data_IF_976540568138
#
_entry.id   IF_976540568138
#
_cell.length_a   1.000
_cell.length_b   1.000
_cell.length_c   1.000
_cell.angle_alpha   90.00
_cell.angle_beta   90.00
_cell.angle_gamma   90.00
#
_symmetry.space_group_name_H-M   'P 1'
#
loop_
_entity.id
_entity.type
_entity.pdbx_description
1 polymer ?
#
# COMPACT_ATOMS: atom_id res chain seq x y z
N UNK A 1 -9.76 -32.76 5.69
CA UNK A 1 -8.30 -32.80 5.16
C UNK A 1 -7.68 -33.78 6.29
N UNK A 2 -7.07 -35.12 5.81
CA UNK A 2 -6.75 -36.58 6.62
C UNK A 2 -5.18 -35.24 7.13
N UNK A 3 -4.34 -36.68 7.78
CA UNK A 3 -3.18 -36.20 7.84
C UNK A 3 -1.92 -36.77 6.47
N UNK A 4 -2.75 -37.64 5.60
CA UNK A 4 -1.87 -37.76 4.13
C UNK A 4 -2.50 -36.69 3.92
N UNK A 5 -3.45 -35.86 3.31
CA UNK A 5 -3.64 -34.85 2.72
C UNK A 5 -2.53 -33.73 2.98
N UNK A 6 -2.28 -33.39 4.77
CA UNK A 6 -1.67 -32.28 4.96
C UNK A 6 -0.11 -32.77 4.73
N UNK A 7 0.42 -34.09 5.25
CA UNK A 7 1.80 -34.58 4.25
C UNK A 7 2.16 -34.25 2.65
N UNK A 8 0.85 -34.64 2.12
CA UNK A 8 1.25 -34.36 0.42
C UNK A 8 1.16 -32.78 0.16
N UNK A 9 0.61 -32.13 0.18
CA UNK A 9 0.56 -31.10 0.49
C UNK A 9 1.70 -30.51 1.02
N UNK A 10 2.36 -30.07 2.22
CA UNK A 10 3.48 -29.85 2.69
C UNK A 10 4.95 -30.39 2.21
N UNK A 11 4.93 -31.44 1.06
CA UNK A 11 6.03 -32.36 0.37
C UNK A 11 5.60 -32.05 -0.94
N UNK A 12 4.54 -31.35 -1.65
CA UNK A 12 4.55 -30.80 -2.94
C UNK A 12 5.74 -29.68 -3.13
N UNK A 13 6.85 -30.46 -4.05
CA UNK A 13 7.72 -29.69 -4.90
C UNK A 13 7.04 -28.56 -5.66
N UNK A 14 7.48 -27.30 -5.31
CA UNK A 14 6.92 -26.27 -6.34
C UNK A 14 7.29 -25.90 -7.44
N UNK A 15 7.31 -25.70 -8.63
CA UNK A 15 7.46 -25.63 -9.93
C UNK A 15 8.76 -24.71 -9.92
N UNK A 16 10.07 -24.79 -10.27
CA UNK A 16 11.13 -23.88 -10.13
C UNK A 16 10.79 -22.72 -10.88
N UNK A 17 11.49 -21.16 -9.56
CA UNK A 17 11.29 -20.12 -9.92
C UNK A 17 12.20 -19.88 -11.43
N UNK A 18 11.46 -19.25 -12.20
CA UNK A 18 11.61 -18.61 -13.48
C UNK A 18 13.02 -17.71 -12.86
N UNK A 19 13.64 -17.49 -14.15
CA UNK A 19 15.03 -16.74 -13.95
C UNK A 19 15.56 -16.42 -15.08
N UNK A 20 14.51 -16.58 -16.34
CA UNK A 20 14.56 -15.65 -17.62
C UNK A 20 13.82 -15.41 -18.42
N UNK A 21 14.04 -15.29 -19.45
CA UNK A 21 13.05 -14.64 -20.71
C UNK A 21 12.21 -13.15 -20.50
N UNK A 22 11.47 -12.84 -21.37
CA UNK A 22 10.63 -11.66 -21.25
C UNK A 22 9.44 -11.72 -21.07
N UNK A 23 8.92 -11.34 -19.56
CA UNK A 23 7.59 -11.10 -19.49
C UNK A 23 7.04 -10.23 -20.42
N UNK A 24 5.88 -10.80 -20.45
CA UNK A 24 4.62 -10.28 -21.05
C UNK A 24 3.97 -9.05 -20.23
N UNK A 25 3.10 -7.98 -20.58
CA UNK A 25 2.34 -6.65 -20.21
C UNK A 25 1.63 -7.17 -19.47
N UNK A 26 0.76 -8.60 -19.83
CA UNK A 26 0.03 -9.17 -19.09
C UNK A 26 0.59 -9.87 -17.65
N UNK A 27 1.20 -10.42 -17.83
CA UNK A 27 1.69 -11.30 -16.49
C UNK A 27 3.02 -10.39 -15.72
N UNK A 28 3.31 -9.28 -16.06
CA UNK A 28 3.57 -7.79 -14.93
C UNK A 28 2.79 -7.25 -14.58
N UNK A 29 1.36 -6.95 -14.96
CA UNK A 29 0.36 -7.05 -14.41
C UNK A 29 -0.48 -7.58 -13.46
N UNK A 30 -0.10 -8.45 -14.09
CA UNK A 30 -0.39 -9.84 -12.78
C UNK A 30 0.73 -9.72 -11.65
N UNK A 31 1.83 -10.00 -11.96
CA UNK A 31 2.75 -9.97 -10.65
C UNK A 31 3.02 -8.55 -9.90
N UNK A 32 2.08 -7.57 -10.74
CA UNK A 32 2.73 -6.56 -9.96
C UNK A 32 1.48 -6.03 -9.21
N UNK A 33 0.29 -6.64 -9.39
CA UNK A 33 -1.06 -7.11 -8.39
C UNK A 33 -0.72 -7.89 -7.18
N UNK A 34 0.10 -9.03 -7.97
CA UNK A 34 -0.01 -9.95 -6.69
C UNK A 34 1.50 -9.31 -5.50
N UNK A 35 2.54 -8.87 -5.84
CA UNK A 35 2.79 -7.82 -5.01
C UNK A 35 2.77 -7.57 -4.08
N UNK A 36 1.72 -5.94 -4.40
CA UNK A 36 1.18 -5.00 -3.68
C UNK A 36 0.04 -5.90 -2.64
N UNK A 37 -0.87 -7.17 -3.35
CA UNK A 37 -1.83 -7.59 -2.30
C UNK A 37 -1.24 -8.25 -1.09
N UNK A 38 0.14 -8.96 -1.88
CA UNK A 38 0.76 -9.92 -0.29
C UNK A 38 1.76 -8.36 0.51
N UNK A 39 2.18 -7.65 0.19
CA UNK A 39 2.78 -6.98 0.63
C UNK A 39 1.52 -5.86 1.72
N UNK A 40 0.26 -6.14 1.29
CA UNK A 40 -0.83 -4.94 1.93
C UNK A 40 -1.12 -6.10 2.87
N UNK A 41 -1.58 -7.26 2.40
CA UNK A 41 -1.33 -8.70 3.90
C UNK A 41 -0.64 -8.50 4.88
N UNK A 42 0.98 -8.16 4.79
CA UNK A 42 2.04 -8.58 5.34
C UNK A 42 1.75 -7.23 6.82
N UNK A 43 1.40 -6.21 5.54
CA UNK A 43 1.18 -4.69 6.45
C UNK A 43 -0.36 -4.90 7.86
N UNK A 44 -1.07 -5.78 7.59
CA UNK A 44 -2.08 -6.01 7.75
C UNK A 44 -1.82 -6.94 9.09
N UNK A 45 -1.03 -8.38 8.97
CA UNK A 45 -0.51 -9.04 9.82
C UNK A 45 0.67 -8.44 10.72
N UNK A 46 1.28 -7.38 10.15
CA UNK A 46 1.82 -6.66 11.01
C UNK A 46 0.83 -5.54 12.18
N UNK A 47 0.38 -5.54 12.03
CA UNK A 47 -1.02 -4.79 12.98
C UNK A 47 -1.38 -5.29 13.65
N UNK A 48 -2.25 -6.57 13.27
CA UNK A 48 -2.42 -7.88 13.55
C UNK A 48 -1.68 -8.32 15.02
N UNK A 49 -0.32 -8.40 14.78
CA UNK A 49 0.69 -8.51 15.68
C UNK A 49 0.99 -8.15 16.54
N UNK A 50 1.11 -6.78 16.07
CA UNK A 50 1.26 -5.61 17.29
C UNK A 50 0.21 -5.42 17.95
N UNK A 51 -0.97 -5.64 17.84
CA UNK A 51 -1.99 -5.41 18.84
C UNK A 51 -2.52 -6.37 19.93
N UNK A 52 -1.71 -7.56 19.74
CA UNK A 52 -1.29 -8.49 20.41
C UNK A 52 0.03 -8.28 21.04
N UNK A 53 0.93 -7.40 21.15
CA UNK A 53 1.84 -7.38 22.04
C UNK A 53 3.37 -8.04 20.77
N UNK A 54 3.52 -8.49 20.06
CA UNK A 54 3.99 -9.75 19.07
C UNK A 54 5.08 -8.57 18.07
N UNK A 55 5.48 -7.15 18.49
CA UNK A 55 5.83 -6.40 18.14
C UNK A 55 7.37 -6.69 17.16
N UNK A 56 7.96 -7.47 18.04
CA UNK A 56 9.19 -7.80 17.10
C UNK A 56 9.01 -8.34 15.97
N UNK A 57 8.14 -9.37 15.76
CA UNK A 57 7.39 -10.27 15.02
C UNK A 57 6.66 -9.35 13.57
N UNK A 58 5.98 -8.39 14.41
CA UNK A 58 6.06 -7.43 13.46
C UNK A 58 6.16 -6.88 12.39
N UNK A 59 7.29 -6.35 13.17
CA UNK A 59 8.37 -5.60 12.60
C UNK A 59 8.85 -6.16 11.72
N UNK A 60 9.72 -7.42 11.99
CA UNK A 60 10.05 -8.66 10.94
C UNK A 60 8.52 -8.72 9.64
N UNK A 61 7.67 -8.33 9.89
CA UNK A 61 6.39 -8.88 8.32
C UNK A 61 6.26 -7.50 7.98
N UNK A 62 6.43 -6.18 8.59
CA UNK A 62 6.53 -4.86 7.94
C UNK A 62 7.41 -4.90 6.95
N UNK A 63 8.86 -5.53 7.46
CA UNK A 63 9.90 -5.05 6.52
C UNK A 63 9.59 -6.46 5.48
N UNK A 64 9.44 -7.39 5.28
CA UNK A 64 8.65 -8.41 4.38
C UNK A 64 7.75 -7.80 3.40
N UNK A 65 7.05 -7.81 4.00
CA UNK A 65 6.19 -6.44 3.25
C UNK A 65 6.76 -5.20 2.50
N UNK A 66 7.60 -4.34 3.00
CA UNK A 66 8.42 -3.60 2.31
C UNK A 66 9.21 -4.10 1.28
N UNK A 67 9.63 -5.23 0.86
CA UNK A 67 10.74 -6.14 0.18
C UNK A 67 9.61 -6.26 -0.85
N UNK A 68 7.86 -7.24 -0.69
CA UNK A 68 7.10 -7.54 -1.54
C UNK A 68 6.62 -6.37 -2.73
N UNK A 69 6.56 -5.10 -1.50
CA UNK A 69 6.19 -3.93 -2.76
C UNK A 69 7.07 -3.26 -3.12
N UNK A 70 8.43 -3.01 -2.98
CA UNK A 70 9.54 -3.12 -3.83
C UNK A 70 9.82 -3.94 -4.92
N UNK A 71 9.50 -5.16 -4.84
CA UNK A 71 9.15 -5.58 -6.53
C UNK A 71 8.75 -5.17 -7.45
N UNK A 72 7.26 -4.21 -7.35
CA UNK A 72 6.83 -3.41 -8.43
C UNK A 72 7.11 -2.21 -8.98
N UNK A 73 7.87 -1.33 -8.79
CA UNK A 73 8.77 -0.17 -9.33
C UNK A 73 10.04 -1.14 -9.85
N UNK A 74 10.61 -1.98 -9.52
CA UNK A 74 11.70 -3.03 -10.16
C UNK A 74 11.25 -3.68 -11.21
N UNK A 75 10.16 -4.18 -11.22
CA UNK A 75 9.41 -4.81 -12.48
C UNK A 75 8.42 -3.55 -13.93
N UNK A 76 8.14 -2.78 -13.33
CA UNK A 76 7.70 -1.89 -14.27
C UNK A 76 9.00 -1.58 -14.96
N UNK A 77 9.75 -0.99 -14.15
CA UNK A 77 10.40 0.14 -14.82
C UNK A 77 11.59 -1.40 -15.67
N UNK A 78 11.67 -2.39 -15.59
CA UNK A 78 12.41 -3.18 -15.98
C UNK A 78 11.80 -3.39 -17.43
N UNK A 79 10.33 -3.41 -17.52
CA UNK A 79 9.31 -3.92 -17.94
C UNK A 79 9.39 -2.50 -19.35
N UNK A 80 8.95 -1.07 -18.71
CA UNK A 80 9.25 0.16 -19.40
C UNK A 80 10.29 0.37 -20.61
N UNK A 81 11.72 -0.01 -19.53
CA UNK A 81 12.86 0.54 -20.59
C UNK A 81 13.08 -0.92 -21.45
N UNK A 82 12.57 -1.76 -21.76
CA UNK A 82 12.50 -2.75 -22.46
C UNK A 82 11.89 -2.25 -23.43
N UNK A 83 10.81 -2.59 -23.33
CA UNK A 83 9.16 -1.99 -24.59
C UNK A 83 9.55 -0.81 -24.99
N UNK A 84 9.97 0.71 -24.40
CA UNK A 84 10.75 1.65 -25.02
C UNK A 84 12.05 1.52 -25.81
N UNK A 85 12.82 0.35 -25.85
CA UNK A 85 14.01 -0.22 -26.33
C UNK A 85 15.07 0.88 -25.84
N UNK A 86 15.05 0.94 -25.03
CA UNK A 86 16.20 1.84 -24.15
C UNK A 86 17.27 0.83 -23.82
N UNK A 87 16.93 -0.58 -23.37
CA UNK A 87 17.70 -1.53 -22.82
C UNK A 87 17.49 -2.57 -23.18
N UNK A 88 17.75 -3.32 -24.13
CA UNK A 88 17.47 -4.85 -24.46
C UNK A 88 17.59 -6.01 -23.89
N UNK A 89 18.81 -5.30 -23.21
CA UNK A 89 19.03 -6.50 -21.91
C UNK A 89 18.43 -6.58 -20.27
N UNK A 90 17.46 -5.66 -20.16
CA UNK A 90 17.04 -5.25 -19.07
C UNK A 90 15.88 -6.62 -18.32
N UNK A 91 15.41 -7.65 -18.70
CA UNK A 91 15.25 -8.72 -18.71
C UNK A 91 16.36 -9.34 -17.72
N UNK A 92 17.49 -9.86 -18.52
CA UNK A 92 18.83 -10.58 -17.90
C UNK A 92 19.34 -9.62 -16.47
N UNK A 93 19.18 -8.66 -16.69
CA UNK A 93 19.13 -7.62 -15.79
C UNK A 93 18.79 -8.09 -14.77
N UNK A 94 17.37 -7.52 -14.81
CA UNK A 94 16.18 -7.89 -13.72
C UNK A 94 16.64 -9.53 -13.19
N UNK A 95 16.69 -10.56 -14.04
CA UNK A 95 16.95 -11.92 -13.65
C UNK A 95 18.60 -11.89 -12.82
N UNK A 96 19.58 -11.44 -13.31
CA UNK A 96 20.63 -11.16 -12.46
C UNK A 96 20.50 -10.68 -11.14
N UNK A 97 20.37 -9.62 -11.24
CA UNK A 97 20.54 -8.20 -10.43
C UNK A 97 18.94 -8.54 -9.14
N UNK A 98 17.93 -8.91 -9.40
CA UNK A 98 16.41 -8.88 -9.13
C UNK A 98 16.14 -9.35 -7.64
N UNK A 99 17.68 -10.29 -7.40
CA UNK A 99 17.85 -10.56 -5.81
C UNK A 99 18.21 -9.55 -4.62
N UNK A 100 18.71 -8.75 -5.12
CA UNK A 100 19.73 -7.80 -4.72
C UNK A 100 18.48 -6.70 -3.31
N UNK A 101 18.93 -6.74 -2.45
CA UNK A 101 17.80 -6.14 -1.58
C UNK A 101 18.41 -4.86 -1.91
N UNK A 102 19.56 -4.02 -1.41
CA UNK A 102 20.09 -2.72 -1.97
C UNK A 102 19.04 -2.06 -3.36
N UNK A 103 19.18 -2.33 -4.72
CA UNK A 103 18.28 -2.13 -5.71
C UNK A 103 17.06 -2.13 -5.00
N UNK A 104 16.07 -3.04 -4.83
CA UNK A 104 15.07 -2.58 -4.25
C UNK A 104 14.43 -1.99 -3.65
N UNK A 105 15.53 -1.36 -2.51
CA UNK A 105 15.38 0.15 -1.38
C UNK A 105 15.42 0.90 -2.12
N UNK A 106 16.40 1.29 -3.08
CA UNK A 106 16.33 2.44 -3.82
C UNK A 106 15.54 2.67 -4.44
N UNK A 107 14.77 1.71 -5.31
CA UNK A 107 13.67 2.51 -5.97
C UNK A 107 12.18 2.42 -5.44
N UNK A 108 12.31 1.85 -4.33
CA UNK A 108 11.11 2.17 -4.05
C UNK A 108 10.79 3.50 -2.69
N UNK A 109 11.69 4.22 -2.20
CA UNK A 109 12.08 5.61 -2.44
C UNK A 109 11.61 6.56 -3.45
N UNK A 110 12.04 6.35 -4.84
CA UNK A 110 11.73 6.95 -6.23
C UNK A 110 10.37 7.09 -6.81
N UNK A 111 9.85 5.36 -6.56
CA UNK A 111 8.45 5.05 -7.38
C UNK A 111 7.54 6.05 -7.87
N UNK A 112 7.14 6.47 -6.73
CA UNK A 112 5.96 7.47 -6.42
C UNK A 112 6.66 9.05 -7.23
N UNK A 113 7.72 9.08 -7.57
CA UNK A 113 8.19 10.31 -8.33
C UNK A 113 8.12 9.81 -9.65
N UNK A 114 8.43 8.64 -10.42
CA UNK A 114 8.13 8.05 -11.64
C UNK A 114 6.89 8.33 -12.00
N UNK A 115 6.02 7.66 -11.19
CA UNK A 115 4.53 7.83 -11.40
C UNK A 115 3.97 9.12 -11.80
N UNK A 116 4.32 10.09 -10.88
CA UNK A 116 3.81 11.27 -11.53
C UNK A 116 4.58 12.00 -12.70
N UNK A 117 6.16 11.36 -13.17
CA UNK A 117 6.21 12.21 -14.42
C UNK A 117 5.36 11.76 -15.65
N UNK A 118 5.11 10.51 -15.65
CA UNK A 118 4.09 9.69 -16.31
C UNK A 118 2.35 10.76 -16.13
N UNK A 119 2.07 11.02 -15.44
CA UNK A 119 0.78 11.56 -15.06
C UNK A 119 0.63 12.94 -15.04
N UNK A 120 2.01 13.64 -14.90
CA UNK A 120 1.35 15.48 -15.03
C UNK A 120 0.33 15.72 -15.94
N UNK A 121 -0.67 16.94 -15.33
CA UNK A 121 -1.42 16.98 -15.37
C UNK A 121 -3.11 16.54 -15.52
N UNK A 122 -2.70 14.94 -14.80
CA UNK A 122 -3.96 14.39 -14.50
C UNK A 122 -4.46 15.03 -13.02
N UNK A 123 -5.68 16.10 -12.87
CA UNK A 123 -6.02 16.00 -11.86
C UNK A 123 -6.39 15.49 -10.57
N UNK A 124 -6.30 13.76 -11.16
CA UNK A 124 -7.05 13.09 -9.75
C UNK A 124 -5.40 12.35 -9.37
N UNK A 125 -4.06 12.62 -10.31
CA UNK A 125 -3.14 12.19 -9.48
C UNK A 125 -1.41 12.84 -9.85
N UNK A 126 -2.00 14.51 -9.77
CA UNK A 126 -0.76 15.39 -10.15
C UNK A 126 -0.53 15.96 -8.50
N UNK A 127 -0.37 14.87 -7.41
CA UNK A 127 0.13 15.48 -5.99
C UNK A 127 1.15 14.96 -5.28
N UNK A 128 1.88 15.40 -4.55
CA UNK A 128 3.25 15.18 -3.79
C UNK A 128 2.47 14.34 -2.82
N UNK A 129 2.73 13.07 -2.39
CA UNK A 129 2.72 12.51 -1.28
C UNK A 129 3.26 12.14 -0.28
N UNK A 130 4.84 12.17 -0.62
CA UNK A 130 5.69 11.48 0.56
C UNK A 130 6.19 12.72 1.33
N UNK A 131 5.98 12.03 2.65
CA UNK A 131 6.27 12.99 3.79
C UNK A 131 7.56 12.49 4.56
N UNK A 132 7.12 11.07 4.22
CA UNK A 132 8.50 10.48 5.00
C UNK A 132 9.28 9.98 3.99
N UNK A 133 10.60 9.97 3.97
CA UNK A 133 11.84 9.29 3.27
C UNK A 133 12.29 8.24 4.41
N UNK A 134 13.02 7.11 4.10
CA UNK A 134 13.60 6.31 4.96
C UNK A 134 14.94 6.68 4.41
N UNK A 135 16.30 7.26 5.30
CA UNK A 135 17.45 7.58 5.33
C UNK A 135 18.08 6.23 4.15
N UNK A 136 19.28 6.60 3.39
CA UNK A 136 20.16 5.23 2.75
C UNK A 136 20.92 4.34 3.82
N UNK A 137 21.15 5.12 5.23
CA UNK A 137 21.43 3.90 6.19
C UNK A 137 20.24 3.27 6.69
N UNK A 138 18.90 3.45 6.88
CA UNK A 138 18.08 2.89 7.48
C UNK A 138 17.78 1.53 6.54
N UNK A 139 17.65 1.67 5.12
CA UNK A 139 17.29 0.54 4.14
C UNK A 139 18.69 -0.20 4.03
N UNK A 140 19.60 0.28 3.97
CA UNK A 140 20.98 -0.86 4.06
C UNK A 140 20.94 -2.28 5.13
N UNK A 141 20.07 -1.44 6.30
CA UNK A 141 20.17 -2.29 7.91
C UNK A 141 19.09 -2.95 7.97
N UNK A 142 17.93 -2.80 6.71
CA UNK A 142 16.59 -3.37 6.99
C UNK A 142 16.64 -5.25 6.61
N UNK A 143 17.49 -5.79 6.11
CA UNK A 143 17.76 -7.01 6.14
C UNK A 143 17.99 -7.86 7.95
N UNK A 144 18.93 -7.09 8.02
CA UNK A 144 19.69 -6.94 9.41
C UNK A 144 18.45 -6.99 10.58
N UNK A 145 17.76 -5.67 10.13
CA UNK A 145 17.08 -5.65 11.43
C UNK A 145 15.66 -6.75 11.38
N UNK A 146 14.95 -7.26 9.99
CA UNK A 146 13.62 -8.52 9.98
C UNK A 146 14.77 -9.59 10.93
N UNK A 147 15.95 -10.11 10.13
CA UNK A 147 16.50 -10.98 11.05
C UNK A 147 16.54 -11.22 12.36
N UNK A 148 17.05 -10.35 13.45
CA UNK A 148 17.17 -10.28 14.74
C UNK A 148 15.34 -9.89 15.11
N UNK A 149 14.57 -9.40 14.33
CA UNK A 149 13.22 -9.52 14.66
C UNK A 149 12.43 -10.83 14.31
N UNK A 150 13.13 -11.83 14.06
CA UNK A 150 12.29 -13.22 13.27
C UNK A 150 12.88 -14.14 14.12
N UNK A 151 14.58 -14.58 13.90
CA UNK A 151 15.04 -15.41 14.45
C UNK A 151 15.67 -14.96 15.55
N UNK A 152 16.12 -16.62 16.40
CA UNK A 152 16.70 -16.70 17.86
C UNK A 152 18.44 -16.84 17.03
N UNK A 153 19.40 -15.99 17.58
CA UNK A 153 20.32 -15.81 16.71
C UNK A 153 21.90 -16.36 18.21
N UNK A 154 22.83 -17.17 17.90
CA UNK A 154 23.99 -17.08 18.61
C UNK A 154 25.11 -16.07 18.10
N UNK A 155 25.76 -15.06 19.11
CA UNK A 155 26.12 -14.61 19.01
C UNK A 155 27.69 -14.15 19.97
N UNK A 156 28.98 -14.04 18.94
CA UNK A 156 29.96 -13.69 20.21
C UNK A 156 30.07 -12.91 21.70
N UNK A 157 28.23 -11.83 21.55
CA UNK A 157 28.04 -11.16 22.58
C UNK A 157 26.70 -12.18 23.17
N UNK A 158 26.93 -13.24 23.14
CA UNK A 158 25.78 -13.99 23.81
C UNK A 158 24.28 -14.53 22.89
N UNK A 159 22.93 -14.97 23.73
CA UNK A 159 21.81 -14.91 23.15
C UNK A 159 20.72 -13.76 22.57
N UNK A 160 20.73 -13.92 21.45
CA UNK A 160 19.91 -12.88 20.78
C UNK A 160 18.54 -13.57 20.37
N UNK A 161 17.39 -13.05 21.27
CA UNK A 161 15.88 -13.60 20.86
C UNK A 161 15.52 -12.17 20.76
N UNK A 162 14.48 -11.97 19.76
CA UNK A 162 13.12 -11.22 19.34
C UNK A 162 12.87 -10.58 20.48
N UNK A 163 13.10 -9.16 20.86
CA UNK A 163 12.28 -8.22 22.04
C UNK A 163 11.57 -7.42 20.80
N UNK A 164 10.26 -7.00 22.07
CA UNK A 164 9.62 -5.73 21.65
C UNK A 164 9.83 -4.61 22.43
N UNK A 165 11.37 -4.58 22.68
CA UNK A 165 11.65 -3.01 23.66
C UNK A 165 11.82 -1.65 22.80
N UNK A 166 11.71 -0.56 23.24
CA UNK A 166 10.63 0.35 22.68
C UNK A 166 11.45 0.96 21.63
N UNK A 167 12.87 0.61 21.67
CA UNK A 167 13.39 0.79 19.95
C UNK A 167 13.00 0.31 18.98
N UNK A 168 12.00 -0.98 19.39
CA UNK A 168 11.94 -1.99 18.01
C UNK A 168 10.56 -1.79 17.60
N UNK A 169 9.89 -0.86 18.72
CA UNK A 169 8.48 -0.55 18.71
C UNK A 169 8.28 0.74 18.07
N UNK A 170 9.46 1.74 18.11
CA UNK A 170 9.61 2.92 17.55
C UNK A 170 10.02 2.62 15.94
N UNK A 171 11.30 1.72 16.02
CA UNK A 171 11.04 1.39 14.61
C UNK A 171 10.08 0.71 13.68
N UNK A 172 9.75 -0.11 14.22
CA UNK A 172 8.23 -0.48 13.63
C UNK A 172 6.82 0.19 13.53
N UNK A 173 6.85 0.95 14.17
CA UNK A 173 6.07 2.23 14.16
C UNK A 173 6.30 3.41 12.83
N UNK A 174 7.68 3.83 12.72
CA UNK A 174 8.21 4.12 11.74
C UNK A 174 8.24 3.32 10.20
N UNK A 175 8.47 2.41 9.81
CA UNK A 175 8.68 1.26 9.11
C UNK A 175 7.66 0.81 8.27
N UNK A 176 6.63 0.99 9.27
CA UNK A 176 5.53 0.34 9.44
C UNK A 176 4.27 1.79 8.13
N UNK A 177 4.42 2.93 9.26
CA UNK A 177 4.08 4.54 8.52
C UNK A 177 4.63 4.42 7.09
N UNK A 178 5.79 4.09 6.80
CA UNK A 178 6.71 4.60 5.32
C UNK A 178 6.05 3.62 4.75
N UNK A 179 5.69 2.43 4.69
CA UNK A 179 5.62 1.07 4.04
C UNK A 179 4.34 0.98 3.19
N UNK A 180 3.70 1.62 3.83
CA UNK A 180 2.00 1.60 4.49
C UNK A 180 1.19 2.99 3.30
N UNK A 181 2.33 3.92 3.49
CA UNK A 181 1.94 5.08 2.36
C UNK A 181 2.24 4.92 1.67
N UNK A 182 3.28 3.91 1.23
CA UNK A 182 4.03 3.68 -0.32
C UNK A 182 3.21 2.72 -1.05
N UNK A 183 2.69 1.77 0.10
CA UNK A 183 1.36 0.89 -0.52
C UNK A 183 0.23 1.12 -0.63
N UNK A 184 -0.14 2.46 -0.21
CA UNK A 184 -1.21 2.68 -0.75
C UNK A 184 -1.51 3.99 -1.75
N UNK A 185 0.11 4.45 -2.20
CA UNK A 185 0.23 4.80 -3.06
C UNK A 185 0.08 4.58 -4.20
N UNK A 186 0.78 2.92 -4.06
CA UNK A 186 0.49 2.05 -5.29
C UNK A 186 -0.96 1.58 -5.48
N UNK A 187 -1.38 1.24 -4.48
CA UNK A 187 -3.38 0.59 -4.50
C UNK A 187 -3.69 1.40 -5.69
N UNK A 188 -3.91 2.95 -5.99
CA UNK A 188 -4.55 3.91 -7.61
C UNK A 188 -4.28 3.12 -8.15
N UNK A 189 -2.93 2.48 -8.49
CA UNK A 189 -2.78 2.04 -9.85
C UNK A 189 -2.69 0.48 -10.21
N UNK A 190 -2.51 0.02 -8.71
CA UNK A 190 -1.82 -1.54 -8.82
C UNK A 190 -3.21 -2.45 -8.03
N UNK A 191 -4.07 -1.86 -7.57
CA UNK A 191 -4.94 -2.80 -6.66
C UNK A 191 -5.86 -3.82 -7.49
N UNK A 192 -6.10 -3.83 -8.81
CA UNK A 192 -6.03 -4.93 -9.40
C UNK A 192 -5.35 -5.10 -11.05
N UNK A 193 -4.78 -6.51 -11.71
CA UNK A 193 -4.32 -6.53 -12.17
C UNK A 193 -5.02 -5.54 -13.60
N UNK A 194 -6.71 -5.19 -14.10
CA UNK A 194 -7.07 -4.17 -14.95
C UNK A 194 -5.96 -2.82 -14.66
N UNK A 195 -6.47 -2.02 -13.73
CA UNK A 195 -5.28 -1.34 -13.11
C UNK A 195 -4.14 -1.15 -13.30
N UNK A 196 -3.09 -2.15 -13.14
CA UNK A 196 -2.09 -2.20 -13.53
C UNK A 196 -1.57 -2.48 -15.07
N UNK A 197 -2.29 -2.96 -15.52
CA UNK A 197 -2.93 -3.08 -17.14
C UNK A 197 -2.84 -1.74 -18.02
N UNK A 198 -3.96 -0.98 -17.20
CA UNK A 198 -3.74 0.65 -17.59
C UNK A 198 -2.85 1.13 -17.39
N UNK A 199 -2.28 1.38 -16.43
CA UNK A 199 -1.40 2.07 -15.82
C UNK A 199 0.23 1.51 -16.82
N UNK A 200 -0.08 0.38 -17.38
CA UNK A 200 1.97 0.16 -18.58
C UNK A 200 1.23 0.50 -19.92
N UNK A 201 -0.20 0.47 -20.16
CA UNK A 201 -0.50 1.13 -21.60
C UNK A 201 0.08 2.37 -21.46
N UNK A 202 -0.83 3.45 -20.38
CA UNK A 202 -0.49 4.76 -20.05
C UNK A 202 1.23 5.19 -19.92
N UNK A 203 1.82 4.45 -19.24
CA UNK A 203 3.19 4.99 -19.31
C UNK A 203 3.93 4.28 -20.43
N UNK A 204 3.39 3.52 -21.43
CA UNK A 204 3.83 3.11 -22.86
C UNK A 204 3.27 4.45 -23.40
N UNK A 205 2.04 5.12 -23.46
CA UNK A 205 1.88 6.67 -23.97
C UNK A 205 0.81 6.50 -24.94
N UNK A 206 -0.01 4.84 -24.28
CA UNK A 206 -1.53 4.59 -25.33
C UNK A 206 -2.56 5.56 -24.48
N UNK A 207 -2.91 6.79 -25.50
CA UNK A 207 -4.07 7.06 -24.64
C UNK A 207 -5.41 5.59 -24.82
N UNK A 208 -6.06 6.63 -23.36
CA UNK A 208 -7.83 5.78 -22.97
C UNK A 208 -8.45 6.62 -23.36
N UNK A 209 -9.54 6.84 -23.66
CA UNK A 209 -10.36 7.87 -22.98
C UNK A 209 -11.74 7.02 -22.31
N UNK A 210 -11.95 7.62 -21.16
CA UNK A 210 -13.13 7.82 -20.33
C UNK A 210 -12.62 6.36 -19.25
N UNK A 211 -11.79 5.55 -19.45
CA UNK A 211 -11.62 4.19 -18.33
C UNK A 211 -11.81 4.30 -16.86
N UNK A 212 -11.97 5.48 -16.12
CA UNK A 212 -12.32 5.52 -14.78
C UNK A 212 -13.97 4.87 -14.93
N UNK A 213 -14.90 5.36 -15.90
CA UNK A 213 -16.46 4.60 -15.30
C UNK A 213 -16.00 3.45 -15.42
N UNK A 214 -15.07 2.57 -15.75
CA UNK A 214 -15.45 0.94 -15.30
C UNK A 214 -14.45 0.48 -13.94
N UNK A 215 -14.02 1.48 -13.40
CA UNK A 215 -13.44 0.99 -12.29
C UNK A 215 -14.72 0.43 -10.73
N UNK A 216 -14.23 -0.64 -10.26
CA UNK A 216 -14.65 -1.34 -9.25
C UNK A 216 -14.59 -0.45 -8.03
N UNK A 217 -15.51 -0.80 -6.96
CA UNK A 217 -15.02 0.02 -5.84
C UNK A 217 -14.17 -0.27 -4.81
N UNK A 218 -13.52 -1.04 -4.81
CA UNK A 218 -11.99 -1.45 -4.05
C UNK A 218 -11.00 -0.22 -4.97
N UNK A 219 -10.76 0.10 -6.31
CA UNK A 219 -10.32 0.67 -7.14
C UNK A 219 -10.73 2.10 -7.09
N UNK A 220 -11.90 2.29 -6.74
CA UNK A 220 -12.46 4.00 -6.41
C UNK A 220 -11.52 4.16 -4.75
N UNK A 221 -11.72 3.10 -3.96
CA UNK A 221 -11.73 3.34 -3.03
C UNK A 221 -10.39 3.60 -2.50
N UNK A 222 -9.61 2.85 -3.40
CA UNK A 222 -8.07 3.16 -3.41
C UNK A 222 -7.51 4.59 -3.67
N UNK A 223 -8.46 5.14 -4.83
CA UNK A 223 -7.82 6.70 -5.45
C UNK A 223 -8.67 7.50 -4.52
N UNK A 224 -9.73 7.08 -3.38
CA UNK A 224 -9.78 8.17 -2.38
C UNK A 224 -9.35 8.11 -1.60
N UNK A 225 -9.00 7.23 -0.81
CA UNK A 225 -7.62 6.90 0.22
C UNK A 225 -6.52 7.37 -0.12
N UNK A 226 -5.86 7.15 -1.61
CA UNK A 226 -4.67 7.65 -1.95
C UNK A 226 -4.82 9.57 -1.70
N UNK A 227 -5.80 10.40 -2.18
CA UNK A 227 -5.94 11.65 -2.09
C UNK A 227 -6.30 11.94 -0.96
N UNK A 228 -7.45 11.21 0.02
CA UNK A 228 -7.06 11.77 1.90
C UNK A 228 -6.08 11.67 2.54
N UNK A 229 -5.11 10.71 1.89
CA UNK A 229 -3.86 10.85 2.66
C UNK A 229 -2.81 11.87 2.05
N UNK A 230 -2.85 12.11 0.75
CA UNK A 230 -1.97 13.27 0.15
C UNK A 230 -2.74 14.73 1.00
N UNK A 231 -3.83 14.71 1.32
CA UNK A 231 -4.36 16.14 1.08
C UNK A 231 -4.45 16.44 2.91
N UNK A 232 -4.18 15.19 3.65
CA UNK A 232 -3.66 15.34 5.16
C UNK A 232 -2.38 15.16 5.32
N UNK A 233 -1.89 14.82 4.57
CA UNK A 233 -0.23 15.39 4.82
C UNK A 233 0.74 16.27 5.34
N UNK A 234 0.06 17.33 5.49
CA UNK A 234 0.38 18.75 5.74
C UNK A 234 0.24 18.72 7.33
N UNK A 235 0.04 18.08 8.70
CA UNK A 235 -0.75 18.58 9.79
C UNK A 235 -1.99 18.66 10.36
N UNK A 236 -2.40 19.59 9.21
CA UNK A 236 -3.80 20.08 8.91
C UNK A 236 -4.52 19.67 7.97
N UNK A 237 -5.41 19.23 7.82
CA UNK A 237 -6.50 18.35 6.49
C UNK A 237 -6.63 19.45 5.63
N UNK A 238 -6.49 19.26 4.23
CA UNK A 238 -7.00 20.36 3.76
C UNK A 238 -8.56 19.67 3.03
N UNK A 239 -9.63 20.12 3.96
CA UNK A 239 -10.90 19.75 3.61
C UNK A 239 -11.28 20.49 2.52
N UNK A 240 -10.81 21.66 1.73
CA UNK A 240 -11.64 22.17 0.62
C UNK A 240 -11.04 21.58 -0.43
N UNK A 241 -9.83 21.24 -0.38
CA UNK A 241 -9.08 20.62 -1.59
C UNK A 241 -9.98 19.36 -1.77
N UNK A 242 -9.64 18.36 -0.60
CA UNK A 242 -10.56 16.89 -0.86
C UNK A 242 -11.94 17.21 -1.30
N UNK A 243 -12.66 18.20 -0.62
CA UNK A 243 -14.03 17.89 -1.19
C UNK A 243 -14.44 18.60 -2.78
N UNK A 244 -12.88 19.07 -3.34
CA UNK A 244 -13.34 20.04 -4.60
C UNK A 244 -13.01 18.30 -5.65
N UNK A 245 -12.16 17.53 -4.94
CA UNK A 245 -11.75 16.55 -6.08
C UNK A 245 -12.54 15.67 -5.68
N UNK A 246 -13.46 14.90 -4.28
CA UNK A 246 -14.45 14.27 -3.90
C UNK A 246 -15.68 14.67 -5.09
N UNK A 247 -15.64 15.94 -5.43
CA UNK A 247 -16.81 16.49 -6.26
C UNK A 247 -16.70 16.10 -7.50
N UNK A 248 -15.74 16.09 -7.99
CA UNK A 248 -15.15 15.97 -9.52
C UNK A 248 -15.02 14.62 -9.99
N UNK A 249 -14.36 13.53 -8.79
CA UNK A 249 -14.37 12.38 -9.17
C UNK A 249 -15.53 11.87 -9.18
N UNK A 250 -16.45 11.91 -8.29
CA UNK A 250 -17.86 11.54 -8.15
C UNK A 250 -17.85 11.40 -9.61
N UNK A 251 -18.58 12.15 -10.40
CA UNK A 251 -18.48 12.36 -11.82
C UNK A 251 -18.13 11.18 -12.98
N UNK A 252 -16.69 10.95 -12.56
CA UNK A 252 -16.04 10.15 -13.24
C UNK A 252 -16.23 8.91 -13.18
N UNK A 253 -16.92 8.05 -12.30
CA UNK A 253 -16.86 6.96 -11.65
C UNK A 253 -18.19 6.69 -11.25
N UNK A 254 -19.40 7.06 -11.61
CA UNK A 254 -20.49 7.16 -11.19
C UNK A 254 -20.97 7.16 -9.49
N UNK A 255 -22.19 7.89 -9.55
CA UNK A 255 -22.13 8.49 -7.53
C UNK A 255 -22.75 6.99 -7.00
N UNK A 256 -22.96 6.07 -7.69
CA UNK A 256 -23.08 4.93 -6.58
C UNK A 256 -21.93 4.18 -6.12
N UNK A 257 -21.17 3.57 -7.14
CA UNK A 257 -19.74 3.31 -6.81
C UNK A 257 -18.85 4.31 -5.63
N UNK A 258 -19.01 5.66 -6.21
CA UNK A 258 -18.22 6.81 -5.53
C UNK A 258 -18.55 6.23 -4.44
N UNK A 259 -19.93 6.40 -4.13
CA UNK A 259 -21.14 6.36 -2.28
C UNK A 259 -20.12 4.71 -1.99
N UNK A 260 -20.57 4.06 -2.27
CA UNK A 260 -20.07 2.48 -1.97
C UNK A 260 -18.69 2.12 -1.14
N UNK A 261 -17.94 3.08 -2.10
CA UNK A 261 -15.98 2.63 -2.12
C UNK A 261 -16.12 3.95 -0.74
N UNK A 262 -17.20 4.70 -0.67
CA UNK A 262 -16.51 5.91 0.38
C UNK A 262 -16.83 4.83 1.76
N UNK A 263 -18.18 4.09 2.36
CA UNK A 263 -18.48 3.33 2.95
C UNK A 263 -17.48 2.37 3.45
N UNK A 264 -17.08 1.35 2.16
CA UNK A 264 -15.51 0.78 2.48
C UNK A 264 -14.21 1.48 3.06
N UNK A 265 -14.27 2.37 2.45
CA UNK A 265 -12.92 3.25 2.97
C UNK A 265 -13.16 3.93 4.65
N UNK A 266 -14.37 4.21 4.57
CA UNK A 266 -14.50 4.52 6.35
C UNK A 266 -14.56 3.84 7.31
N UNK A 267 -14.59 2.37 6.97
CA UNK A 267 -14.66 0.92 7.84
C UNK A 267 -13.04 1.07 7.69
N UNK A 268 -12.93 0.95 7.04
CA UNK A 268 -11.04 0.84 6.64
C UNK A 268 -10.22 1.63 7.26
N UNK A 269 -10.59 2.63 7.43
CA UNK A 269 -9.66 3.66 8.25
C UNK A 269 -9.84 3.45 9.22
N UNK A 270 -11.26 3.52 10.00
CA UNK A 270 -11.42 3.41 11.43
C UNK A 270 -10.71 2.11 12.35
N UNK A 271 -10.40 0.88 11.46
CA UNK A 271 -10.28 -0.20 11.50
C UNK A 271 -8.60 0.25 11.90
N UNK A 272 -8.00 1.22 11.04
CA UNK A 272 -6.59 1.31 11.16
C UNK A 272 -5.98 2.51 12.13
N UNK A 273 -6.96 3.41 12.23
CA UNK A 273 -6.96 4.17 13.43
C UNK A 273 -7.09 3.82 14.95
N UNK A 274 -7.89 2.83 15.22
CA UNK A 274 -8.41 1.72 15.90
C UNK A 274 -7.05 0.99 16.56
N UNK A 275 -6.03 0.72 15.29
CA UNK A 275 -4.96 -0.63 15.61
C UNK A 275 -4.12 0.08 15.83
N UNK A 276 -4.17 1.22 15.58
CA UNK A 276 -2.77 1.83 15.40
C UNK A 276 -2.38 2.95 16.79
N UNK A 277 -3.51 3.06 17.70
CA UNK A 277 -3.52 3.91 19.56
C UNK A 277 -2.00 3.92 19.76
N UNK A 278 -1.34 2.61 19.68
CA UNK A 278 -0.35 2.71 20.37
C UNK A 278 0.96 2.91 19.75
N UNK A 279 0.65 3.40 18.75
CA UNK A 279 1.73 3.57 17.30
C UNK A 279 1.59 5.23 16.51
N UNK A 280 2.26 6.29 17.13
CA UNK A 280 2.07 7.26 16.98
C UNK A 280 2.63 8.13 15.72
N UNK A 281 3.45 7.92 15.19
CA UNK A 281 3.11 8.09 13.61
C UNK A 281 2.19 7.61 13.03
N UNK A 282 1.59 5.82 12.97
CA UNK A 282 1.08 5.60 12.06
C UNK A 282 -0.52 6.16 12.37
N UNK A 283 -0.61 6.15 13.79
CA UNK A 283 -1.92 6.80 14.03
C UNK A 283 -2.04 7.98 13.59
N UNK A 284 -0.90 9.19 13.40
CA UNK A 284 -1.44 10.56 13.16
C UNK A 284 -1.15 11.02 11.39
N UNK A 285 -0.41 10.00 10.73
CA UNK A 285 -0.88 9.45 9.26
C UNK A 285 -2.23 8.98 8.92
N UNK A 286 -2.72 7.98 9.63
CA UNK A 286 -4.47 8.14 9.13
C UNK A 286 -5.85 8.76 10.14
N UNK A 287 -5.40 9.27 11.02
CA UNK A 287 -6.03 10.42 11.79
C UNK A 287 -6.79 11.14 10.81
N UNK A 288 -6.07 11.83 10.36
CA UNK A 288 -5.47 12.93 8.95
C UNK A 288 -6.94 12.83 7.98
N UNK A 289 -6.56 11.51 7.35
CA UNK A 289 -7.24 11.21 6.56
C UNK A 289 -8.82 10.57 6.55
N UNK A 290 -8.93 9.89 8.04
CA UNK A 290 -10.40 9.68 8.88
C UNK A 290 -10.63 11.12 8.87
N UNK A 291 -10.54 12.38 9.54
CA UNK A 291 -10.79 13.43 9.72
C UNK A 291 -11.66 14.14 8.56
N UNK A 292 -10.95 13.94 7.16
CA UNK A 292 -11.45 14.09 5.93
C UNK A 292 -12.69 13.63 5.62
N UNK A 293 -12.88 12.10 6.00
CA UNK A 293 -13.68 11.04 5.76
C UNK A 293 -15.15 11.47 6.49
N UNK A 294 -14.77 12.08 7.85
CA UNK A 294 -15.65 12.59 9.00
C UNK A 294 -16.30 13.85 8.09
N UNK A 295 -15.53 14.29 8.03
CA UNK A 295 -16.04 16.12 7.24
C UNK A 295 -16.91 15.91 6.18
N UNK A 296 -16.12 15.19 4.71
CA UNK A 296 -17.18 14.79 3.73
C UNK A 296 -18.65 14.26 4.01
N UNK A 297 -18.52 13.56 5.43
CA UNK A 297 -20.00 12.65 5.48
C UNK A 297 -21.05 13.67 6.20
N UNK A 298 -20.52 14.76 6.46
CA UNK A 298 -21.66 16.31 6.88
C UNK A 298 -21.12 17.30 5.58
N UNK A 299 -20.87 17.10 4.54
CA UNK A 299 -21.00 18.11 2.84
C UNK A 299 -22.48 17.63 2.63
N UNK A 300 -23.53 17.76 3.22
CA UNK A 300 -24.88 17.53 2.33
C UNK A 300 -25.53 17.56 0.95
N UNK A 301 -24.49 18.79 0.28
CA UNK A 301 -24.64 19.00 -1.15
C UNK A 301 -23.84 17.84 -2.01
N UNK A 302 -23.15 17.53 -1.56
CA UNK A 302 -21.73 16.60 -2.34
C UNK A 302 -22.69 15.06 -2.23
N UNK A 303 -22.99 14.98 -0.63
CA UNK A 303 -23.49 13.48 -0.83
C UNK A 303 -24.96 13.09 -0.52
N UNK A 304 -25.61 14.05 -0.32
CA UNK A 304 -27.26 14.44 0.27
C UNK A 304 -27.31 13.84 1.87
N UNK A 305 -28.31 14.03 2.70
CA UNK A 305 -28.57 14.01 3.70
C UNK A 305 -28.50 12.61 4.38
N UNK A 306 -29.20 11.88 3.75
CA UNK A 306 -29.24 10.47 4.27
C UNK A 306 -28.33 9.53 3.82
N UNK A 307 -27.19 9.66 2.84
CA UNK A 307 -25.64 9.16 2.65
C UNK A 307 -24.80 9.63 3.50
N UNK A 308 -24.80 10.82 3.94
CA UNK A 308 -23.79 11.30 4.55
C UNK A 308 -24.02 11.32 5.96
N UNK A 309 -25.54 10.88 6.73
CA UNK A 309 -25.63 10.51 8.10
C UNK A 309 -24.98 8.62 8.15
N UNK A 310 -25.21 7.85 7.01
CA UNK A 310 -24.94 6.38 6.79
C UNK A 310 -23.28 6.48 6.85
N UNK A 311 -22.49 7.69 6.25
CA UNK A 311 -21.37 7.32 6.27
C UNK A 311 -20.95 7.79 7.40
N UNK A 312 -21.34 8.75 8.31
CA UNK A 312 -21.16 9.43 9.22
C UNK A 312 -21.11 8.25 10.39
N UNK A 313 -22.10 7.54 10.50
CA UNK A 313 -22.53 5.94 11.23
C UNK A 313 -21.33 4.79 11.22
N UNK A 314 -21.18 4.73 9.69
CA UNK A 314 -19.86 3.80 9.87
C UNK A 314 -18.35 4.38 10.39
N UNK A 315 -18.25 5.71 10.15
CA UNK A 315 -17.02 6.09 10.45
C UNK A 315 -17.05 6.28 12.65
N UNK A 316 -18.51 6.78 13.23
CA UNK A 316 -18.42 6.91 14.26
C UNK A 316 -19.64 5.80 14.88
N UNK A 317 -19.38 4.71 14.91
CA UNK A 317 -20.64 3.78 15.03
C UNK A 317 -20.49 3.90 16.82
N UNK A 318 -22.25 4.54 17.08
CA UNK A 318 -22.47 4.44 18.44
C UNK A 318 -21.80 3.05 19.00
N UNK A 319 -21.31 3.32 20.21
CA UNK A 319 -21.08 2.08 20.93
C UNK A 319 -22.62 2.48 21.37
N UNK A 320 -23.25 0.93 20.77
CA UNK A 320 -24.22 0.25 21.59
C UNK A 320 -23.71 0.06 23.16
N UNK A 321 -24.29 1.20 24.51
CA UNK A 321 -24.56 0.72 25.47
C UNK A 321 -24.98 -0.56 26.09
N UNK A 322 -23.75 -1.37 26.29
CA UNK A 322 -24.52 -2.88 26.65
C UNK A 322 -24.79 -2.61 27.95
N UNK A 323 -26.67 -2.95 27.94
CA UNK A 323 -26.93 -3.17 28.75
C UNK A 323 -27.14 -4.42 29.20
N UNK A 324 -26.57 -4.56 30.37
CA UNK A 324 -26.91 -5.51 31.16
C UNK A 324 -25.80 -6.37 31.31
#
# INVERSE_FOLDING_TARGET
>A
MTEDDIVSWLSRKPAPIRRDGVLTKTEVAAATTAYLNNGLSLFDDALFLAAGNRVARAAALTVLGLEEIAKIPLLVNTFLRYEHGVEKEAWKAYWNAGGTHKRKQELILGYGQIVRAVMDGDPVHDRRLYRYYAPETVLENLDGFKQRNFYVDLRMDGIHAPSSEQEAVNAFDYLLTFGQERADSFRSWHVSETRSHDYLDMALGKKRERWTNSYKIDEVSADILYQAIAFSASQVPNYAAFYSYAENYKDKVADTRFKEALLVLGAALLRRVKASEPLPLYYARYIGAFKLMIGLSQEEKLLGKSFGRKLHSTLLPQQTKQSG
#
